data_IF_320763368172
#
_entry.id   IF_320763368172
#
_cell.length_a   1.000
_cell.length_b   1.000
_cell.length_c   1.000
_cell.angle_alpha   90.00
_cell.angle_beta   90.00
_cell.angle_gamma   90.00
#
_symmetry.space_group_name_H-M   'P 1'
#
loop_
_entity.id
_entity.type
_entity.pdbx_description
1 polymer ?
#
# COMPACT_ATOMS: atom_id res chain seq x y z
N UNK A 1 0.85 4.08 -12.54
CA UNK A 1 0.68 2.69 -12.95
C UNK A 1 1.82 1.51 -12.66
N UNK A 2 1.60 0.46 -12.12
CA UNK A 2 2.34 -0.18 -11.32
C UNK A 2 2.85 -1.32 -12.36
N UNK A 3 4.32 -2.01 -11.68
CA UNK A 3 5.34 -2.83 -12.89
C UNK A 3 4.90 -4.56 -12.03
N UNK A 4 4.61 -5.17 -12.49
CA UNK A 4 5.13 -6.71 -11.56
C UNK A 4 6.28 -7.06 -12.13
N UNK A 5 7.53 -7.15 -11.32
CA UNK A 5 8.75 -7.52 -11.33
C UNK A 5 8.89 -8.78 -11.43
N UNK A 6 8.00 -9.95 -10.72
CA UNK A 6 8.25 -11.57 -10.70
C UNK A 6 6.71 -12.27 -10.29
N UNK A 7 7.28 -13.41 -10.41
CA UNK A 7 6.15 -14.32 -9.28
C UNK A 7 6.76 -15.90 -9.38
N UNK A 8 6.44 -15.82 -8.51
CA UNK A 8 6.51 -17.03 -8.08
C UNK A 8 8.24 -17.33 -7.80
N UNK A 9 9.07 -16.07 -7.85
CA UNK A 9 10.76 -16.22 -8.18
C UNK A 9 11.30 -16.06 -9.18
N UNK A 10 9.91 -16.39 -10.33
CA UNK A 10 10.47 -16.14 -11.83
C UNK A 10 9.89 -14.57 -11.72
N UNK A 11 11.46 -13.87 -13.01
CA UNK A 11 11.89 -12.87 -12.62
C UNK A 11 11.02 -12.14 -14.10
N UNK A 12 10.09 -11.42 -14.32
CA UNK A 12 9.45 -11.25 -15.50
C UNK A 12 9.97 -9.96 -16.43
N UNK A 13 11.59 -9.30 -15.78
CA UNK A 13 12.25 -8.39 -16.78
C UNK A 13 12.64 -9.21 -17.97
N UNK A 14 12.82 -8.12 -19.15
CA UNK A 14 13.03 -8.54 -20.44
C UNK A 14 12.50 -9.99 -20.99
N UNK A 15 11.15 -10.76 -20.83
CA UNK A 15 10.98 -11.63 -21.14
C UNK A 15 9.96 -11.09 -22.34
N UNK A 16 9.79 -12.24 -23.14
CA UNK A 16 8.41 -11.54 -24.06
C UNK A 16 7.05 -12.32 -23.75
N UNK A 17 6.05 -11.13 -24.08
CA UNK A 17 5.06 -11.23 -23.57
C UNK A 17 4.21 -12.85 -23.92
N UNK A 18 4.55 -13.86 -24.67
CA UNK A 18 4.29 -15.07 -24.86
C UNK A 18 4.92 -15.80 -23.32
N UNK A 19 5.77 -15.19 -23.11
CA UNK A 19 6.71 -16.26 -21.38
C UNK A 19 5.86 -15.70 -20.82
N UNK A 20 5.86 -14.14 -20.75
CA UNK A 20 5.16 -13.86 -18.94
C UNK A 20 3.75 -14.41 -19.36
N UNK A 21 3.37 -14.69 -19.87
CA UNK A 21 2.06 -15.64 -20.22
C UNK A 21 2.21 -16.60 -19.67
N UNK A 22 2.81 -17.33 -19.74
CA UNK A 22 3.37 -19.01 -19.36
C UNK A 22 3.62 -18.77 -18.41
N UNK A 23 4.26 -17.60 -17.60
CA UNK A 23 5.05 -17.42 -16.34
C UNK A 23 3.40 -17.70 -15.31
N UNK A 24 2.57 -16.49 -15.93
CA UNK A 24 1.51 -16.32 -14.82
C UNK A 24 0.30 -17.29 -14.80
N UNK A 25 0.13 -18.22 -16.06
CA UNK A 25 -0.77 -19.72 -16.39
C UNK A 25 -0.08 -20.62 -15.13
N UNK A 26 1.38 -21.12 -15.33
CA UNK A 26 1.94 -21.60 -13.87
C UNK A 26 1.85 -21.18 -12.67
N UNK A 27 1.69 -20.09 -12.44
CA UNK A 27 1.44 -19.66 -11.17
C UNK A 27 0.04 -19.98 -10.95
N UNK A 28 -1.11 -19.61 -11.53
CA UNK A 28 -2.65 -19.86 -11.89
C UNK A 28 -2.74 -21.48 -10.97
N UNK A 29 -2.00 -22.31 -11.01
CA UNK A 29 -1.63 -23.52 -10.32
C UNK A 29 -1.11 -24.20 -9.01
N UNK A 30 -0.61 -23.21 -8.84
CA UNK A 30 -0.65 -22.92 -7.53
C UNK A 30 -1.18 -22.25 -6.07
N UNK A 31 -2.02 -22.89 -5.18
CA UNK A 31 -2.61 -22.47 -4.30
C UNK A 31 -2.58 -21.18 -3.47
N UNK A 32 -1.50 -20.77 -3.59
CA UNK A 32 -0.95 -19.59 -3.00
C UNK A 32 0.60 -18.51 -4.00
N UNK A 33 0.33 -18.26 -4.43
CA UNK A 33 1.47 -16.95 -5.40
C UNK A 33 2.19 -15.74 -4.49
N UNK A 34 3.42 -16.19 -4.84
CA UNK A 34 4.07 -14.65 -4.41
C UNK A 34 4.50 -13.72 -5.76
N UNK A 35 4.05 -12.73 -5.71
CA UNK A 35 4.14 -11.56 -6.86
C UNK A 35 5.19 -10.04 -5.85
N UNK A 36 5.71 -9.90 -7.20
CA UNK A 36 6.91 -8.80 -6.42
C UNK A 36 6.36 -7.62 -7.13
N UNK A 37 6.00 -6.65 -7.36
CA UNK A 37 5.24 -5.22 -7.73
C UNK A 37 6.17 -3.94 -7.07
N UNK A 38 6.88 -3.32 -8.46
CA UNK A 38 6.72 -2.47 -8.29
C UNK A 38 5.98 -1.10 -8.35
N UNK A 39 5.46 -0.46 -7.36
CA UNK A 39 4.16 0.40 -7.70
C UNK A 39 5.35 1.97 -8.42
N UNK A 40 4.60 2.43 -9.51
CA UNK A 40 5.04 3.15 -9.97
C UNK A 40 4.20 4.75 -9.04
N UNK A 41 5.77 5.54 -9.49
CA UNK A 41 5.95 6.55 -8.89
C UNK A 41 4.79 7.84 -9.51
N UNK A 42 3.52 8.09 -8.83
CA UNK A 42 2.80 9.15 -9.54
C UNK A 42 3.72 10.70 -9.59
N UNK A 43 4.60 11.14 -10.58
CA UNK A 43 4.83 12.56 -9.82
C UNK A 43 3.98 13.36 -10.21
N UNK A 44 3.92 14.47 -8.96
CA UNK A 44 3.28 15.89 -9.33
C UNK A 44 4.22 16.66 -10.01
N UNK A 45 3.63 17.01 -10.81
CA UNK A 45 4.68 17.85 -11.88
C UNK A 45 5.07 19.07 -10.86
N UNK A 46 6.61 20.02 -11.24
CA UNK A 46 6.67 20.59 -11.06
C UNK A 46 7.04 21.84 -12.03
N UNK A 47 5.74 22.75 -12.37
CA UNK A 47 5.92 23.54 -13.40
C UNK A 47 6.64 24.76 -14.23
N UNK A 48 7.72 24.59 -13.75
CA UNK A 48 8.57 26.33 -14.12
C UNK A 48 9.14 25.99 -15.21
N UNK A 49 9.55 27.43 -16.15
CA UNK A 49 10.17 27.54 -17.76
C UNK A 49 10.57 28.81 -17.57
N UNK A 50 11.40 29.04 -18.31
CA UNK A 50 12.74 28.45 -18.60
C UNK A 50 14.02 29.33 -18.22
N UNK A 51 15.54 28.63 -18.32
CA UNK A 51 16.89 28.91 -18.94
C UNK A 51 17.25 29.97 -19.02
N UNK A 52 18.48 31.03 -18.64
CA UNK A 52 19.37 30.93 -19.74
C UNK A 52 20.72 29.91 -19.69
N UNK A 53 21.00 29.77 -21.28
CA UNK A 53 22.30 28.89 -21.28
C UNK A 53 23.73 29.55 -21.62
N UNK A 54 24.90 28.72 -21.59
CA UNK A 54 25.54 28.13 -22.56
C UNK A 54 26.61 27.35 -22.01
N UNK A 55 27.39 26.53 -22.96
CA UNK A 55 28.32 25.36 -21.96
C UNK A 55 29.85 25.97 -22.63
N UNK A 56 30.63 24.93 -21.67
CA UNK A 56 31.42 24.58 -22.45
C UNK A 56 32.07 23.04 -21.28
N UNK A 57 33.16 22.11 -22.47
CA UNK A 57 33.94 21.52 -21.40
C UNK A 57 33.96 20.03 -20.61
N UNK A 58 33.73 19.05 -21.73
CA UNK A 58 34.71 18.00 -21.70
C UNK A 58 34.46 16.90 -20.81
N UNK A 59 34.62 15.44 -21.02
CA UNK A 59 34.70 14.67 -20.39
C UNK A 59 36.02 14.12 -19.58
N UNK A 60 36.31 12.99 -19.06
CA UNK A 60 35.89 11.52 -19.40
C UNK A 60 35.46 10.65 -17.61
N UNK A 61 34.63 9.72 -18.08
CA UNK A 61 34.37 8.70 -17.13
C UNK A 61 35.83 7.82 -16.25
N UNK A 62 35.89 7.43 -15.23
CA UNK A 62 35.92 6.19 -14.75
C UNK A 62 34.92 4.90 -14.05
N UNK A 63 35.37 3.98 -14.60
CA UNK A 63 34.61 2.72 -14.24
C UNK A 63 34.75 2.19 -12.85
N UNK A 64 33.64 2.06 -12.08
CA UNK A 64 33.96 0.46 -10.55
C UNK A 64 34.33 2.38 -9.48
N UNK A 65 34.11 1.77 -7.99
CA UNK A 65 33.72 0.31 -7.54
C UNK A 65 32.84 1.22 -6.27
N UNK A 66 31.53 0.05 -5.87
CA UNK A 66 30.94 0.52 -4.93
C UNK A 66 32.06 0.52 -3.38
N UNK A 67 31.50 1.53 -2.43
CA UNK A 67 30.91 1.05 -1.05
C UNK A 67 30.08 1.86 -0.68
N UNK A 68 29.10 0.89 0.39
CA UNK A 68 27.99 1.14 0.58
C UNK A 68 27.99 2.67 1.35
N UNK A 69 27.10 3.40 1.22
CA UNK A 69 26.77 4.59 2.06
C UNK A 69 25.21 4.17 2.53
N UNK A 70 24.98 4.02 3.72
CA UNK A 70 23.54 3.75 4.49
C UNK A 70 22.69 5.54 4.56
N UNK A 71 22.57 5.52 3.42
CA UNK A 71 21.50 6.47 3.13
C UNK A 71 20.09 6.89 3.59
N UNK A 72 19.79 7.25 5.15
CA UNK A 72 18.85 7.51 6.32
C UNK A 72 17.97 8.16 5.52
N UNK A 73 17.29 7.98 4.67
CA UNK A 73 16.11 8.79 4.00
C UNK A 73 14.54 8.75 4.38
N UNK A 74 14.28 8.76 5.65
CA UNK A 74 13.03 9.40 6.57
C UNK A 74 12.32 7.40 6.66
N UNK A 75 12.48 6.88 7.29
CA UNK A 75 11.98 5.93 8.11
C UNK A 75 11.65 6.80 9.33
N UNK A 76 10.40 7.89 8.72
CA UNK A 76 9.41 8.43 10.28
C UNK A 76 8.12 7.97 10.34
N UNK A 77 7.81 7.39 11.40
CA UNK A 77 6.68 6.24 11.83
C UNK A 77 6.27 5.13 11.39
N UNK A 78 7.19 4.14 10.75
CA UNK A 78 7.13 2.61 10.70
C UNK A 78 7.17 1.98 12.03
N UNK A 79 6.79 2.39 12.77
CA UNK A 79 7.33 1.60 14.09
C UNK A 79 5.75 0.82 15.05
N UNK A 80 4.71 1.10 14.71
CA UNK A 80 3.38 0.53 15.05
C UNK A 80 2.45 0.25 14.17
N UNK A 81 3.09 -0.10 12.62
CA UNK A 81 2.01 -0.93 11.75
C UNK A 81 1.65 -2.07 12.13
N UNK A 82 0.39 -2.81 11.83
CA UNK A 82 0.47 -4.42 12.16
C UNK A 82 -0.54 -4.61 11.24
N UNK A 83 -0.31 -5.86 10.77
CA UNK A 83 -0.78 -6.47 9.39
C UNK A 83 -2.06 -7.57 10.16
N UNK A 84 -3.15 -7.27 9.89
CA UNK A 84 -4.57 -8.05 10.42
C UNK A 84 -5.09 -8.66 9.42
N UNK A 85 -5.21 -10.40 9.45
CA UNK A 85 -6.31 -10.96 7.81
C UNK A 85 -7.78 -10.78 9.08
N UNK A 86 -8.95 -10.23 7.98
CA UNK A 86 -10.01 -10.80 8.95
C UNK A 86 -11.04 -10.98 7.69
N UNK A 87 -11.78 -11.90 7.98
CA UNK A 87 -12.94 -12.71 7.65
C UNK A 87 -14.20 -12.21 6.98
N UNK A 88 -14.07 -11.32 5.93
CA UNK A 88 -15.19 -10.00 5.64
C UNK A 88 -16.65 -11.18 5.26
N UNK A 89 -17.97 -10.95 5.96
CA UNK A 89 -18.61 -11.58 5.35
C UNK A 89 -19.94 -10.79 4.82
N UNK A 90 -21.06 -11.43 3.97
CA UNK A 90 -21.74 -10.57 3.53
C UNK A 90 -22.73 -9.24 4.58
N UNK A 91 -22.15 -9.37 6.10
CA UNK A 91 -22.62 -8.32 6.71
C UNK A 91 -21.33 -6.77 6.90
N UNK A 92 -20.29 -7.63 6.11
CA UNK A 92 -18.76 -6.61 5.58
C UNK A 92 -17.66 -6.74 7.02
N UNK A 93 -17.42 -6.44 7.14
CA UNK A 93 -16.47 -6.25 8.12
C UNK A 93 -16.30 -5.77 9.93
N UNK A 94 -17.39 -6.01 9.88
CA UNK A 94 -18.04 -5.57 11.39
C UNK A 94 -17.00 -4.53 12.18
N UNK A 95 -16.74 -3.43 11.52
CA UNK A 95 -16.76 -1.88 11.66
C UNK A 95 -16.85 -0.98 11.30
N UNK A 96 -16.82 0.14 12.04
CA UNK A 96 -16.93 1.67 11.68
C UNK A 96 -15.79 2.46 11.55
N UNK A 97 -15.76 3.60 10.75
CA UNK A 97 -14.79 4.29 10.75
C UNK A 97 -15.32 5.90 11.30
N UNK A 98 -14.34 6.90 11.89
CA UNK A 98 -14.27 8.22 11.78
C UNK A 98 -12.84 8.76 11.14
N UNK A 99 -13.52 10.15 11.02
CA UNK A 99 -12.05 10.77 10.37
C UNK A 99 -12.10 10.60 8.73
N UNK A 100 -10.74 10.79 8.16
CA UNK A 100 -10.34 10.55 6.58
C UNK A 100 -10.07 12.21 6.32
N UNK A 101 -9.80 12.97 5.35
CA UNK A 101 -9.30 13.57 4.40
C UNK A 101 -10.62 14.12 4.21
N UNK A 102 -10.48 15.99 4.55
CA UNK A 102 -11.92 16.94 4.55
C UNK A 102 -13.08 17.04 5.27
N UNK A 103 -12.82 15.70 6.58
CA UNK A 103 -14.10 15.22 7.23
C UNK A 103 -14.52 16.48 8.25
N UNK A 104 -15.61 16.82 8.61
CA UNK A 104 -16.20 17.62 9.52
C UNK A 104 -15.05 18.22 10.46
N UNK A 105 -14.43 17.31 11.13
CA UNK A 105 -13.36 18.25 12.34
C UNK A 105 -12.24 18.61 11.68
N UNK A 106 -11.97 18.68 10.71
CA UNK A 106 -10.68 18.73 9.80
C UNK A 106 -10.63 17.53 9.12
N UNK A 107 -9.11 17.75 8.70
CA UNK A 107 -8.26 16.44 7.77
C UNK A 107 -7.39 15.58 8.77
N UNK A 108 -8.16 14.01 8.91
CA UNK A 108 -7.60 13.57 9.80
C UNK A 108 -7.77 11.91 9.27
N UNK A 109 -6.90 11.36 10.45
CA UNK A 109 -6.91 9.93 9.83
C UNK A 109 -7.77 9.20 10.00
N UNK A 110 -8.00 7.84 9.29
CA UNK A 110 -9.22 7.16 9.50
C UNK A 110 -9.16 6.21 11.04
N UNK A 111 -9.61 6.34 11.65
CA UNK A 111 -9.75 5.88 13.04
C UNK A 111 -11.14 5.00 13.03
N UNK A 112 -10.89 3.92 13.71
CA UNK A 112 -12.61 3.17 14.29
C UNK A 112 -12.98 3.02 14.97
N UNK A 113 -13.67 3.96 14.92
CA UNK A 113 -14.75 4.13 15.87
C UNK A 113 -15.42 3.19 16.73
N UNK A 114 -16.00 2.17 16.40
CA UNK A 114 -16.26 1.27 16.52
C UNK A 114 -16.17 -0.24 15.84
N UNK A 115 -15.78 -1.48 16.86
CA UNK A 115 -15.98 -2.68 16.54
C UNK A 115 -16.99 -3.02 16.72
N UNK A 116 -18.42 -4.07 15.95
CA UNK A 116 -19.10 -4.57 16.56
C UNK A 116 -18.76 -5.83 16.41
N UNK A 117 -19.80 -6.09 18.18
CA UNK A 117 -19.44 -7.63 18.77
C UNK A 117 -20.32 -8.86 17.49
N UNK A 118 -19.55 -9.90 17.32
CA UNK A 118 -19.81 -11.06 16.71
C UNK A 118 -19.85 -10.54 15.18
N UNK A 119 -18.78 -9.08 14.99
CA UNK A 119 -18.45 -8.64 13.84
C UNK A 119 -16.96 -9.30 13.52
N UNK A 120 -16.83 -9.31 12.28
CA UNK A 120 -15.48 -9.78 11.76
C UNK A 120 -14.42 -9.34 12.21
N UNK A 121 -14.41 -7.84 12.95
CA UNK A 121 -12.86 -7.21 13.29
C UNK A 121 -13.26 -7.98 14.33
N UNK A 122 -13.81 -8.39 14.97
CA UNK A 122 -14.19 -8.63 16.51
C UNK A 122 -13.53 -10.05 16.70
N UNK A 123 -13.82 -10.76 15.87
CA UNK A 123 -13.62 -12.29 14.96
C UNK A 123 -11.64 -12.13 15.13
N UNK A 124 -11.68 -11.53 14.35
CA UNK A 124 -9.97 -11.40 14.24
C UNK A 124 -8.92 -10.79 15.46
N UNK A 125 -9.64 -10.18 16.50
CA UNK A 125 -9.39 -10.75 18.26
C UNK A 125 -8.27 -9.40 18.03
N UNK A 126 -7.76 -8.61 17.35
CA UNK A 126 -6.30 -8.13 16.94
C UNK A 126 -7.04 -6.05 17.06
N UNK A 127 -8.52 -5.96 16.42
CA UNK A 127 -8.63 -4.65 16.27
C UNK A 127 -9.66 -4.61 17.13
N UNK A 128 -9.36 -2.56 17.62
CA UNK A 128 -9.38 -2.13 18.57
C UNK A 128 -10.63 -1.07 18.09
N UNK A 129 -11.50 -0.78 18.90
CA UNK A 129 -12.03 1.02 18.82
C UNK A 129 -10.73 2.48 18.74
N UNK A 130 -10.56 2.89 18.18
CA UNK A 130 -9.07 4.07 18.29
C UNK A 130 -7.99 3.69 17.26
N UNK A 131 -7.98 2.75 16.93
CA UNK A 131 -6.87 1.63 16.18
C UNK A 131 -7.04 2.93 14.75
N UNK A 132 -6.12 3.07 14.13
CA UNK A 132 -5.81 3.72 12.77
C UNK A 132 -5.95 2.91 11.61
N UNK A 133 -6.98 3.26 10.60
CA UNK A 133 -6.60 2.07 9.33
C UNK A 133 -6.01 3.02 8.55
N UNK A 134 -4.63 2.19 8.01
CA UNK A 134 -3.72 2.25 6.89
C UNK A 134 -3.77 2.03 5.31
N UNK A 135 -4.58 0.44 5.36
CA UNK A 135 -4.72 -0.04 4.16
C UNK A 135 -5.28 -0.90 4.55
N UNK A 136 -6.19 -1.37 3.12
CA UNK A 136 -6.74 -2.62 3.09
C UNK A 136 -6.63 -3.69 2.18
N UNK A 137 -6.28 -4.18 1.83
CA UNK A 137 -6.12 -5.31 0.34
C UNK A 137 -4.73 -4.76 -0.20
N UNK A 138 -3.74 -4.03 0.20
CA UNK A 138 -2.51 -3.60 -0.58
C UNK A 138 -3.10 -1.96 -0.84
N UNK A 139 -4.05 -1.90 -0.55
CA UNK A 139 -4.79 -0.56 -1.01
C UNK A 139 -4.91 0.91 0.00
N UNK A 140 -4.07 1.90 0.02
CA UNK A 140 -3.73 2.70 0.68
C UNK A 140 -5.11 3.38 0.95
N UNK A 141 -5.27 4.34 2.47
CA UNK A 141 -6.57 4.60 2.95
C UNK A 141 -6.01 5.95 3.21
N UNK A 142 -4.80 5.78 4.03
CA UNK A 142 -4.51 7.26 4.63
C UNK A 142 -4.34 8.56 3.26
N UNK A 143 -5.49 9.99 3.37
CA UNK A 143 -5.36 10.97 2.92
C UNK A 143 -6.30 10.48 1.91
N UNK A 144 -7.14 9.80 1.81
CA UNK A 144 -8.73 9.56 1.22
C UNK A 144 -9.65 10.25 2.03
N UNK A 145 -10.84 10.69 1.49
CA UNK A 145 -11.83 11.19 1.76
C UNK A 145 -12.65 10.16 2.85
N UNK A 146 -13.24 10.05 3.66
CA UNK A 146 -14.20 9.05 4.25
C UNK A 146 -15.13 8.50 3.55
N UNK A 147 -16.01 8.64 2.51
CA UNK A 147 -16.33 8.28 1.46
C UNK A 147 -15.57 7.24 0.68
N UNK A 148 -14.64 7.81 -0.09
CA UNK A 148 -13.70 6.87 -1.01
C UNK A 148 -13.31 5.89 -0.01
N UNK A 149 -12.38 6.01 1.41
CA UNK A 149 -12.31 4.31 2.35
C UNK A 149 -13.17 3.54 2.44
N UNK A 150 -14.72 4.39 2.58
CA UNK A 150 -15.83 4.17 2.75
C UNK A 150 -16.21 2.53 1.64
N UNK A 151 -15.89 3.47 0.53
CA UNK A 151 -16.29 2.59 -1.46
C UNK A 151 -15.11 1.41 -1.14
N UNK A 152 -13.61 1.75 -0.80
CA UNK A 152 -13.08 0.44 -0.26
C UNK A 152 -13.38 -0.34 0.50
N UNK A 153 -13.57 -0.15 0.94
CA UNK A 153 -14.22 -1.58 2.20
C UNK A 153 -15.37 -2.12 1.95
N UNK A 154 -16.23 -1.44 1.11
CA UNK A 154 -17.57 -2.08 0.40
C UNK A 154 -17.01 -2.93 -0.96
N UNK A 155 -16.16 -2.38 -1.41
CA UNK A 155 -15.96 -2.87 -3.01
C UNK A 155 -14.96 -4.41 -2.56
N UNK A 156 -14.68 -4.45 -1.47
CA UNK A 156 -13.58 -5.95 -1.21
C UNK A 156 -14.46 -6.92 -1.24
N UNK A 157 -14.28 -7.94 -2.09
CA UNK A 157 -15.54 -9.16 -1.70
C UNK A 157 -15.38 -10.01 -0.31
N UNK A 158 -16.40 -10.58 -0.37
CA UNK A 158 -16.48 -11.73 0.93
C UNK A 158 -14.97 -12.59 1.36
N UNK A 159 -14.55 -13.18 1.97
CA UNK A 159 -13.61 -13.58 2.31
C UNK A 159 -12.09 -13.01 3.27
N UNK A 160 -10.98 -13.44 2.78
CA UNK A 160 -9.76 -13.33 3.77
C UNK A 160 -9.45 -11.54 3.20
N UNK A 161 -9.57 -10.60 4.19
CA UNK A 161 -9.32 -9.36 3.83
C UNK A 161 -7.95 -9.02 4.79
N UNK A 162 -7.06 -8.52 4.13
CA UNK A 162 -5.86 -7.94 4.83
C UNK A 162 -5.54 -6.24 5.08
N UNK A 163 -5.74 -6.34 6.11
CA UNK A 163 -6.03 -4.74 7.12
C UNK A 163 -4.48 -4.91 7.47
N UNK A 164 -3.91 -3.29 6.84
CA UNK A 164 -2.66 -3.26 7.77
C UNK A 164 -3.59 -1.82 8.65
N UNK A 165 -3.38 -1.75 10.05
CA UNK A 165 -3.74 -1.01 10.85
C UNK A 165 -2.54 -0.04 11.66
N UNK A 166 -2.86 1.16 12.71
CA UNK A 166 -1.79 1.03 13.55
C UNK A 166 -2.38 1.47 14.91
N UNK A 167 -2.04 0.79 15.61
CA UNK A 167 -2.57 1.04 17.80
C UNK A 167 -2.52 2.29 18.15
N UNK A 168 -3.79 2.43 18.26
CA UNK A 168 -4.11 3.56 19.36
C UNK A 168 -2.67 3.21 21.04
N UNK A 169 -2.16 4.37 20.87
CA UNK A 169 -1.23 4.49 22.12
C UNK A 169 -1.98 4.83 23.24
N UNK A 170 -2.61 3.92 24.09
CA UNK A 170 -3.25 4.75 25.15
C UNK A 170 -1.85 4.60 26.25
N UNK A 171 -2.26 6.32 26.91
CA UNK A 171 -1.04 6.63 27.76
C UNK A 171 -1.50 7.21 28.78
#
# INVERSE_FOLDING_TARGET
GDFLLSVNGTSLAGLSHSEVTKVLHQAELHKHVLMIIKKGNDQPRPSFRQEPPSANGKAPFPRRTLPLEPGAGRNGAAHDALCVEVLKTSAGLGLSLDGGKSSIAGDGPLVIKRVYQGGAAEQAGTIEAGDEILAINGKPLVGLVHFDAWNIMKSVPEGPVQLVIRKHRDS
#
